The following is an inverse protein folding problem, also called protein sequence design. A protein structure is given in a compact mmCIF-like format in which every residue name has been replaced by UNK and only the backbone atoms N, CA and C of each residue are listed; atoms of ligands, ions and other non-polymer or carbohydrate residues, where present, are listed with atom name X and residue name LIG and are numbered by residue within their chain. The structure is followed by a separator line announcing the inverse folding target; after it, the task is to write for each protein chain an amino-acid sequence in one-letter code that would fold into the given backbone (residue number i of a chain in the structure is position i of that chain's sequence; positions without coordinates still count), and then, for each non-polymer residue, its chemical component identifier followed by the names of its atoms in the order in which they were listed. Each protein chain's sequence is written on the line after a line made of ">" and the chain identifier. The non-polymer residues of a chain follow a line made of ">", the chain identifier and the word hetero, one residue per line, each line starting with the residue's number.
data_IF_353787693637
#
_entry.id   IF_353787693637
#
_cell.length_a   1.000
_cell.length_b   1.000
_cell.length_c   1.000
_cell.angle_alpha   90.00
_cell.angle_beta   90.00
_cell.angle_gamma   90.00
#
_symmetry.space_group_name_H-M   'P 1'
#
loop_
_entity.id
_entity.type
_entity.pdbx_description
1 polymer ?
#
# COMPACT_ATOMS: atom_id res chain seq x y z
N UNK A 1 14.61 -0.31 -5.40
CA UNK A 1 13.85 1.04 -4.43
C UNK A 1 12.18 0.82 -4.17
N UNK A 2 11.97 0.78 -3.19
CA UNK A 2 11.19 0.49 -2.09
C UNK A 2 9.60 1.13 -2.48
N UNK A 3 8.77 0.38 -2.77
CA UNK A 3 7.53 1.68 -2.63
C UNK A 3 7.01 1.58 -1.31
N UNK A 4 7.42 0.65 -0.85
CA UNK A 4 6.65 0.48 1.16
C UNK A 4 7.16 1.80 1.63
N UNK A 5 8.95 1.65 2.05
CA UNK A 5 9.28 3.16 2.51
C UNK A 5 8.32 4.52 1.86
N UNK A 6 8.34 4.45 0.68
CA UNK A 6 7.75 6.15 -0.11
C UNK A 6 6.79 6.15 0.46
N UNK A 7 5.56 5.11 0.26
CA UNK A 7 4.26 5.42 1.19
C UNK A 7 4.21 5.43 2.63
N UNK A 8 5.42 5.02 3.55
CA UNK A 8 5.73 5.09 5.14
C UNK A 8 6.05 6.59 5.47
N UNK A 9 6.73 7.16 4.00
CA UNK A 9 7.32 9.02 3.87
C UNK A 9 6.01 9.75 3.94
N UNK A 10 5.09 9.85 3.34
CA UNK A 10 3.45 9.98 3.19
C UNK A 10 2.53 10.07 4.18
N UNK A 11 2.61 10.95 4.61
CA UNK A 11 1.76 11.50 5.79
C UNK A 11 0.36 11.35 6.02
N UNK A 12 -0.38 11.47 4.17
CA UNK A 12 -2.25 10.53 4.27
C UNK A 12 -1.87 8.81 4.35
N UNK A 13 -0.61 8.75 4.67
CA UNK A 13 -0.83 6.91 4.52
C UNK A 13 -0.64 6.54 5.83
N UNK A 14 0.41 7.18 6.17
CA UNK A 14 0.99 7.22 8.03
C UNK A 14 -0.71 7.01 8.66
N UNK A 15 -1.43 8.03 8.34
CA UNK A 15 -2.66 8.44 8.91
C UNK A 15 -3.88 7.09 8.54
N UNK A 16 -3.79 6.71 7.66
CA UNK A 16 -4.64 5.50 7.22
C UNK A 16 -4.07 4.32 8.27
N UNK A 17 -3.15 4.12 8.40
CA UNK A 17 -2.41 3.29 9.10
C UNK A 17 -2.89 3.34 10.45
N UNK A 18 -3.19 4.27 11.29
CA UNK A 18 -3.10 4.90 12.50
C UNK A 18 -4.71 4.73 12.36
N UNK A 19 -5.73 5.19 11.48
CA UNK A 19 -7.76 5.06 11.58
C UNK A 19 -7.91 3.34 12.03
N UNK A 20 -6.62 2.39 11.13
CA UNK A 20 -7.01 1.11 11.66
C UNK A 20 -5.94 0.39 12.72
N UNK A 21 -5.18 1.49 13.62
CA UNK A 21 -4.49 0.76 14.32
C UNK A 21 -3.61 -0.49 13.97
N UNK A 22 -3.04 0.18 12.90
CA UNK A 22 -2.05 -1.07 11.78
C UNK A 22 -0.53 -0.10 12.16
N UNK A 23 0.70 -1.11 12.59
CA UNK A 23 1.98 -0.45 13.00
C UNK A 23 2.61 -0.73 10.79
N UNK A 24 3.40 0.07 10.97
CA UNK A 24 4.15 0.20 9.85
C UNK A 24 5.58 -1.09 9.64
N UNK A 25 5.05 -1.66 10.35
CA UNK A 25 6.17 -3.01 9.94
C UNK A 25 4.84 -4.53 9.58
N UNK A 26 3.74 -4.10 10.25
CA UNK A 26 2.74 -5.44 9.94
C UNK A 26 2.28 -5.01 8.68
N UNK A 27 2.68 -4.48 7.14
CA UNK A 27 1.94 -4.15 6.21
C UNK A 27 2.91 -4.53 5.21
N UNK A 28 2.74 -5.31 4.36
CA UNK A 28 2.68 -5.81 3.16
C UNK A 28 2.08 -5.34 1.90
N UNK A 29 2.63 -5.09 0.69
CA UNK A 29 2.07 -4.82 -0.41
C UNK A 29 2.32 -6.18 -0.72
N UNK A 30 0.92 -6.69 -1.23
CA UNK A 30 1.07 -8.03 -2.17
C UNK A 30 1.66 -8.01 -3.76
N UNK A 31 1.31 -7.04 -4.51
CA UNK A 31 1.79 -6.68 -5.90
C UNK A 31 3.23 -6.43 -5.89
N UNK A 32 3.68 -6.19 -4.90
CA UNK A 32 5.34 -5.11 -5.35
C UNK A 32 6.22 -5.66 -5.99
N UNK A 33 6.43 -7.03 -6.22
CA UNK A 33 7.17 -7.91 -7.32
C UNK A 33 6.40 -8.16 -8.81
N UNK A 34 5.26 -7.55 -8.70
CA UNK A 34 4.12 -7.29 -10.01
C UNK A 34 4.76 -6.09 -10.77
N UNK A 35 4.33 -5.04 -9.71
CA UNK A 35 4.95 -3.92 -10.05
C UNK A 35 6.07 -3.47 -9.82
N UNK A 36 7.36 -4.15 -9.19
CA UNK A 36 8.57 -3.71 -9.67
C UNK A 36 9.51 -4.42 -10.66
N UNK A 37 8.50 -5.81 -11.55
CA UNK A 37 8.70 -7.06 -12.32
C UNK A 37 9.01 -6.40 -13.66
N UNK A 38 7.62 -5.29 -13.79
CA UNK A 38 7.09 -4.98 -15.13
C UNK A 38 8.03 -3.74 -15.78
N UNK A 39 8.76 -4.48 -16.62
CA UNK A 39 9.77 -3.38 -17.02
C UNK A 39 9.59 -2.20 -17.87
N UNK A 40 8.23 -2.24 -18.32
CA UNK A 40 7.90 -1.31 -18.79
C UNK A 40 7.41 0.42 -18.04
N UNK A 41 7.32 0.42 -16.30
CA UNK A 41 7.45 1.07 -15.50
C UNK A 41 9.16 1.80 -15.58
N UNK A 42 9.81 1.53 -15.90
CA UNK A 42 11.04 1.90 -16.28
C UNK A 42 10.93 3.43 -17.52
N UNK A 43 10.26 3.25 -18.50
CA UNK A 43 9.90 4.49 -19.57
C UNK A 43 8.60 5.28 -18.87
N UNK A 44 7.81 5.60 -17.96
CA UNK A 44 6.51 6.08 -17.20
C UNK A 44 7.27 6.37 -16.18
N UNK A 45 7.37 8.22 -16.31
CA UNK A 45 7.55 9.22 -15.32
C UNK A 45 6.39 8.74 -14.19
N UNK A 46 5.19 8.86 -14.22
CA UNK A 46 4.21 8.79 -13.71
C UNK A 46 3.27 7.49 -13.61
N UNK A 47 3.55 6.60 -12.70
CA UNK A 47 2.37 5.42 -12.56
C UNK A 47 1.68 5.09 -11.95
N UNK A 48 0.21 4.63 -12.55
CA UNK A 48 -0.82 4.39 -11.86
C UNK A 48 -0.97 2.82 -12.15
N UNK A 49 -1.27 2.43 -10.88
CA UNK A 49 -1.22 0.64 -10.62
C UNK A 49 -2.50 0.36 -9.23
N UNK A 50 -3.27 -0.29 -9.60
CA UNK A 50 -4.27 -1.13 -8.55
C UNK A 50 -3.47 -1.69 -7.96
N UNK A 51 -3.23 -1.87 -6.63
CA UNK A 51 -2.47 -2.59 -5.42
C UNK A 51 -3.18 -3.13 -4.42
N UNK A 52 -2.81 -4.32 -4.06
CA UNK A 52 -3.45 -4.43 -2.68
C UNK A 52 -2.14 -4.54 -1.64
N UNK A 53 -2.82 -3.77 -0.24
CA UNK A 53 -2.08 -3.85 0.63
C UNK A 53 -2.38 -4.08 1.74
N UNK A 54 -1.97 -5.33 2.29
CA UNK A 54 -2.74 -5.69 3.37
C UNK A 54 -1.40 -5.10 4.79
N UNK A 55 -2.85 -5.46 5.37
CA UNK A 55 -2.12 -4.77 7.16
C UNK A 55 -3.04 -5.43 8.12
N UNK A 56 -1.68 -5.99 9.24
CA UNK A 56 -2.06 -6.33 10.44
C UNK A 56 -2.17 -5.98 11.61
N UNK A 57 -3.40 -6.15 12.76
CA UNK A 57 -3.13 -5.47 13.39
C UNK A 57 -4.18 -6.60 14.49
N UNK A 58 -3.96 -6.47 16.32
CA UNK A 58 -4.84 -7.46 16.94
C UNK A 58 -6.04 -7.71 16.48
N UNK A 59 -6.88 -6.90 15.61
CA UNK A 59 -8.40 -7.13 15.41
C UNK A 59 -8.49 -8.17 14.18
N UNK A 60 -7.67 -8.26 13.62
CA UNK A 60 -7.08 -9.56 12.23
C UNK A 60 -6.55 -8.82 11.16
N UNK A 61 -6.68 -9.54 10.17
CA UNK A 61 -5.93 -8.92 8.64
C UNK A 61 -7.20 -8.17 7.80
N UNK A 62 -6.57 -6.61 7.48
CA UNK A 62 -7.08 -5.50 6.61
C UNK A 62 -6.43 -5.38 5.07
N UNK A 63 -6.81 -5.76 4.09
CA UNK A 63 -6.48 -5.67 2.82
C UNK A 63 -7.19 -4.74 2.63
N UNK A 64 -6.55 -3.67 2.01
CA UNK A 64 -6.39 -1.87 1.32
C UNK A 64 -6.63 -2.61 0.18
N UNK A 65 -7.31 -1.97 -0.45
CA UNK A 65 -7.22 -1.92 -1.99
C UNK A 65 -7.42 -0.39 -2.37
N UNK A 66 -6.46 -0.12 -3.34
CA UNK A 66 -6.44 0.90 -3.89
C UNK A 66 -5.51 1.40 -4.96
N UNK A 67 -5.63 2.74 -5.56
CA UNK A 67 -4.80 3.19 -6.45
C UNK A 67 -3.37 3.83 -6.48
N UNK A 68 -1.96 3.01 -6.17
CA UNK A 68 -0.76 3.43 -6.54
C UNK A 68 -0.65 4.70 -6.95
N UNK A 69 -0.59 5.50 -6.64
CA UNK A 69 0.03 6.82 -7.42
C UNK A 69 1.54 7.21 -7.55
N UNK A 70 2.41 6.32 -8.17
CA UNK A 70 3.62 6.60 -8.32
C UNK A 70 4.71 7.56 -9.32
N UNK A 71 5.18 8.78 -8.80
CA UNK A 71 6.04 9.32 -9.51
C UNK A 71 7.40 9.16 -9.31
N UNK A 72 7.89 8.47 -10.20
CA UNK A 72 9.71 8.11 -9.92
C UNK A 72 10.53 9.01 -10.32
N UNK A 73 10.52 10.12 -10.81
CA UNK A 73 11.07 11.42 -11.13
C UNK A 73 11.31 12.21 -9.58
N UNK A 74 10.34 12.06 -8.96
CA UNK A 74 9.91 12.85 -7.31
C UNK A 74 10.35 11.94 -6.33
N UNK A 75 10.24 10.75 -6.42
CA UNK A 75 10.15 9.82 -5.63
C UNK A 75 9.19 9.86 -4.88
N UNK A 76 8.05 10.29 -5.33
CA UNK A 76 6.47 10.08 -4.28
C UNK A 76 5.63 9.02 -4.62
N UNK A 77 5.05 8.58 -3.77
CA UNK A 77 4.47 7.67 -3.79
C UNK A 77 3.16 7.78 -2.78
N UNK A 78 1.68 7.86 -3.60
CA UNK A 78 0.50 7.72 -2.89
C UNK A 78 -0.44 7.11 -3.41
N UNK A 79 -0.89 6.27 -2.12
CA UNK A 79 -1.74 5.70 -1.98
C UNK A 79 -2.98 6.03 -1.75
N UNK A 80 -4.09 6.05 -2.85
CA UNK A 80 -5.33 6.19 -2.77
C UNK A 80 -6.46 5.32 -2.61
N UNK A 81 -6.77 4.72 -1.40
CA UNK A 81 -7.64 3.71 -0.95
C UNK A 81 -8.96 3.79 -1.64
N UNK A 82 -9.77 2.64 -1.95
CA UNK A 82 -10.96 2.90 -2.73
C UNK A 82 -11.88 1.69 -1.97
N UNK A 83 -11.24 0.84 -0.95
CA UNK A 83 -11.89 0.02 -0.23
C UNK A 83 -11.00 -0.64 0.68
N UNK A 84 -11.22 -1.98 1.56
CA UNK A 84 -11.24 -2.17 1.95
C UNK A 84 -11.88 -3.67 2.54
N UNK A 85 -10.85 -4.83 2.98
CA UNK A 85 -11.79 -6.10 3.74
C UNK A 85 -10.70 -5.94 5.30
N UNK A 86 -11.91 -6.44 5.64
CA UNK A 86 -11.37 -7.29 6.89
C UNK A 86 -11.27 -8.97 6.78
N UNK A 87 -10.34 -9.77 7.01
CA UNK A 87 -10.51 -10.86 6.69
C UNK A 87 -9.89 -11.07 8.14
N UNK A 88 -10.88 -12.37 8.89
CA UNK A 88 -10.44 -13.00 10.55
C UNK A 88 -10.46 -12.45 11.51
N UNK A 89 -11.82 -12.19 11.35
CA UNK A 89 -12.56 -12.01 12.68
C UNK A 89 -13.38 -13.44 12.94
N UNK A 90 -12.35 -14.54 13.71
CA UNK A 90 -13.48 -15.96 13.81
C UNK A 90 -14.08 -15.06 15.79
N UNK A 91 -15.54 -14.69 15.04
CA UNK A 91 -17.01 -15.03 16.29
C UNK A 91 -16.50 -16.55 16.96
N UNK A 92 -16.33 -16.51 17.95
CA UNK A 92 -16.41 -17.77 18.82
C UNK A 92 -17.89 -17.42 19.41
#
# INVERSE_FOLDING_TARGET
>A
MNIKELLLNGQSFLALLKEFAIEAKDIIIQDEDVILGDHNLAQREIVKETICIEGKNKDGIFNFFGTLHYNILNKLAVFEMQGFEQVGMRTN
#
